data_IF_010083825659
#
_entry.id   IF_010083825659
#
_cell.length_a   1.000
_cell.length_b   1.000
_cell.length_c   1.000
_cell.angle_alpha   90.00
_cell.angle_beta   90.00
_cell.angle_gamma   90.00
#
_symmetry.space_group_name_H-M   'P 1'
#
loop_
_entity.id
_entity.type
_entity.pdbx_description
1 polymer ?
#
# COMPACT_ATOMS: atom_id res chain seq x y z
N UNK A 1 -39.78 23.84 -2.43
CA UNK A 1 -38.44 22.86 -2.10
C UNK A 1 -38.09 22.77 -3.91
N UNK A 2 -38.73 22.28 -4.45
CA UNK A 2 -37.87 22.25 -5.48
C UNK A 2 -37.57 23.29 -6.48
N UNK A 3 -38.26 24.40 -6.48
CA UNK A 3 -38.07 25.65 -7.09
C UNK A 3 -36.90 26.33 -6.31
N UNK A 4 -36.59 26.34 -5.13
CA UNK A 4 -35.36 26.46 -4.53
C UNK A 4 -34.09 26.09 -4.95
N UNK A 5 -33.80 24.01 -4.60
CA UNK A 5 -33.16 23.95 -5.49
C UNK A 5 -32.70 23.93 -6.84
N UNK A 6 -33.41 24.41 -7.94
CA UNK A 6 -33.41 24.88 -9.23
C UNK A 6 -32.50 26.28 -9.43
N UNK A 7 -33.15 27.37 -8.03
CA UNK A 7 -32.54 28.32 -7.92
C UNK A 7 -31.08 28.62 -7.49
N UNK A 8 -30.58 27.57 -6.24
CA UNK A 8 -29.21 27.58 -5.42
C UNK A 8 -28.28 26.86 -6.28
N UNK A 9 -28.32 26.31 -7.61
CA UNK A 9 -27.77 25.18 -8.07
C UNK A 9 -26.04 25.40 -7.73
N UNK A 10 -25.54 26.20 -7.41
CA UNK A 10 -23.95 26.20 -7.00
C UNK A 10 -24.50 25.72 -5.72
N UNK A 11 -25.08 26.14 -4.83
CA UNK A 11 -25.07 26.01 -3.20
C UNK A 11 -24.90 24.56 -2.77
N UNK A 12 -25.98 24.01 -3.87
CA UNK A 12 -26.74 22.75 -4.12
C UNK A 12 -25.74 21.83 -4.61
N UNK A 13 -24.52 21.75 -5.34
CA UNK A 13 -24.01 21.35 -5.78
C UNK A 13 -22.63 21.39 -5.31
N UNK A 14 -22.31 22.36 -4.41
CA UNK A 14 -21.28 22.24 -3.79
C UNK A 14 -21.09 21.37 -2.19
N UNK A 15 -22.69 21.26 -1.69
CA UNK A 15 -22.97 20.58 -0.73
C UNK A 15 -23.00 18.93 -0.91
N UNK A 16 -23.60 18.54 -1.69
CA UNK A 16 -23.38 17.55 -2.84
C UNK A 16 -22.06 16.74 -3.11
N UNK A 17 -21.04 17.38 -3.24
CA UNK A 17 -19.96 17.64 -3.56
C UNK A 17 -18.81 17.10 -2.25
N UNK A 18 -19.38 18.04 -1.97
CA UNK A 18 -18.72 17.74 0.31
C UNK A 18 -18.86 16.27 1.04
N UNK A 19 -20.05 16.73 0.34
CA UNK A 19 -21.15 15.29 0.94
C UNK A 19 -20.63 13.53 0.23
N UNK A 20 -20.62 13.87 -0.93
CA UNK A 20 -19.70 12.73 -1.61
C UNK A 20 -18.40 12.53 -1.36
N UNK A 21 -17.73 13.56 -1.41
CA UNK A 21 -16.15 13.33 -1.33
C UNK A 21 -15.92 13.17 0.32
N UNK A 22 -16.48 14.07 1.40
CA UNK A 22 -16.59 13.22 3.10
C UNK A 22 -16.86 11.62 3.00
N UNK A 23 -18.12 11.27 2.09
CA UNK A 23 -18.24 9.83 2.40
C UNK A 23 -17.03 9.23 1.38
N UNK A 24 -16.98 9.42 0.29
CA UNK A 24 -15.42 8.80 0.01
C UNK A 24 -14.65 8.65 0.77
N UNK A 25 -14.25 9.55 1.80
CA UNK A 25 -12.96 9.91 2.94
C UNK A 25 -13.40 8.68 3.98
N UNK A 26 -14.42 8.77 4.43
CA UNK A 26 -15.17 7.83 5.21
C UNK A 26 -14.85 6.41 4.86
N UNK A 27 -15.22 6.27 3.70
CA UNK A 27 -15.15 4.83 3.42
C UNK A 27 -13.92 4.40 2.64
N UNK A 28 -12.65 5.53 2.43
CA UNK A 28 -11.04 5.08 2.20
C UNK A 28 -10.65 4.76 3.67
N UNK A 29 -10.85 4.96 4.91
CA UNK A 29 -10.57 5.66 6.26
C UNK A 29 -10.48 4.47 7.21
N UNK A 30 -10.90 3.48 6.65
CA UNK A 30 -10.86 1.81 6.67
C UNK A 30 -9.67 1.26 7.49
N UNK A 31 -9.40 1.03 8.94
CA UNK A 31 -8.26 0.40 9.28
C UNK A 31 -7.99 -0.96 9.08
N UNK A 32 -6.64 -0.54 8.72
CA UNK A 32 -5.93 -2.01 7.89
C UNK A 32 -5.39 -2.57 9.15
N UNK A 33 -4.99 -3.82 9.50
CA UNK A 33 -4.19 -4.77 10.59
C UNK A 33 -2.67 -4.24 10.42
N UNK A 34 -2.08 -3.80 9.13
CA UNK A 34 -0.84 -2.32 9.01
C UNK A 34 -1.19 -1.33 9.87
N UNK A 35 -0.73 -1.68 10.59
CA UNK A 35 -0.53 -0.31 11.54
C UNK A 35 -0.18 0.67 11.48
N UNK A 36 -1.28 2.10 10.91
CA UNK A 36 -1.17 2.99 10.68
C UNK A 36 -1.79 3.75 9.69
N UNK A 37 -3.10 4.41 9.88
CA UNK A 37 -3.16 5.62 10.75
C UNK A 37 -4.20 4.90 12.21
N UNK A 38 -3.85 4.22 13.01
CA UNK A 38 -4.30 3.53 14.29
C UNK A 38 -4.62 4.33 15.45
N UNK A 39 -3.78 5.31 15.11
CA UNK A 39 -4.78 5.87 16.73
C UNK A 39 -5.56 6.88 16.09
N UNK A 40 -6.38 7.57 17.59
CA UNK A 40 -7.52 8.55 17.15
C UNK A 40 -7.44 9.64 16.27
N UNK A 41 -6.29 10.40 16.91
CA UNK A 41 -5.76 11.61 16.54
C UNK A 41 -5.63 11.39 14.99
N UNK A 42 -4.86 10.48 14.24
CA UNK A 42 -4.54 10.36 12.80
C UNK A 42 -5.97 10.17 12.46
N UNK A 43 -6.77 9.55 12.79
CA UNK A 43 -8.09 9.35 12.04
C UNK A 43 -8.85 10.92 11.89
N UNK A 44 -8.40 11.67 13.04
CA UNK A 44 -9.27 13.06 12.61
C UNK A 44 -8.52 14.04 11.97
N UNK A 45 -7.10 13.51 11.84
CA UNK A 45 -6.31 14.37 10.92
C UNK A 45 -6.48 14.47 9.55
N UNK A 46 -6.84 12.96 9.23
CA UNK A 46 -7.33 12.37 8.13
C UNK A 46 -8.80 12.85 7.97
N UNK A 47 -9.40 12.94 8.70
CA UNK A 47 -10.87 13.71 8.21
C UNK A 47 -10.71 15.10 7.94
N UNK A 48 -10.19 15.67 8.60
CA UNK A 48 -9.71 17.02 8.12
C UNK A 48 -9.48 17.63 6.86
N UNK A 49 -8.11 16.54 6.87
CA UNK A 49 -7.56 16.85 5.16
C UNK A 49 -8.73 16.14 4.08
N UNK A 50 -9.30 15.37 4.37
CA UNK A 50 -10.80 15.36 3.80
C UNK A 50 -11.60 16.00 3.28
N UNK A 51 -12.03 16.56 4.45
CA UNK A 51 -13.10 17.75 4.41
C UNK A 51 -12.19 18.95 3.75
N UNK A 52 -11.28 19.58 3.74
CA UNK A 52 -10.36 20.05 2.64
C UNK A 52 -10.52 19.86 1.60
N UNK A 53 -10.16 18.50 1.13
CA UNK A 53 -9.88 18.12 -0.15
C UNK A 53 -11.79 18.41 -0.76
N UNK A 54 -12.54 17.64 -0.23
CA UNK A 54 -13.76 17.79 -0.87
C UNK A 54 -14.36 19.26 -0.71
N UNK A 55 -14.19 19.66 0.24
CA UNK A 55 -14.34 21.59 -0.12
C UNK A 55 -13.23 21.80 -2.00
N UNK A 56 -12.51 21.79 -1.60
CA UNK A 56 -11.84 22.58 -3.09
C UNK A 56 -12.23 21.83 -3.86
N UNK A 57 -12.45 20.20 -4.13
CA UNK A 57 -13.17 19.73 -5.38
C UNK A 57 -14.72 20.03 -5.48
N UNK A 58 -15.41 20.80 -4.39
CA UNK A 58 -16.72 21.21 -4.67
C UNK A 58 -16.86 22.47 -5.52
N UNK A 59 -15.99 23.43 -5.01
CA UNK A 59 -15.76 24.97 -5.03
C UNK A 59 -15.35 24.98 -6.65
N UNK A 60 -14.46 23.78 -7.24
CA UNK A 60 -13.42 24.53 -8.21
C UNK A 60 -14.33 24.63 -9.60
N UNK A 61 -15.73 23.72 -9.46
CA UNK A 61 -17.01 23.82 -10.82
C UNK A 61 -17.48 25.57 -10.98
N UNK A 62 -18.07 25.28 -9.48
CA UNK A 62 -18.97 26.95 -9.90
C UNK A 62 -17.79 28.29 -9.91
N UNK A 63 -16.66 28.06 -9.48
CA UNK A 63 -15.27 28.64 -9.42
C UNK A 63 -14.85 29.26 -11.17
N UNK A 64 -14.66 27.89 -11.83
CA UNK A 64 -14.36 27.57 -13.00
C UNK A 64 -15.45 28.88 -13.86
N UNK A 65 -16.44 27.80 -13.64
CA UNK A 65 -17.91 28.55 -14.53
C UNK A 65 -18.11 30.49 -14.45
N UNK A 66 -18.24 30.58 -13.33
CA UNK A 66 -17.73 32.04 -13.15
C UNK A 66 -16.80 32.66 -13.40
N UNK A 67 -16.09 31.61 -14.24
CA UNK A 67 -14.16 32.29 -14.68
C UNK A 67 -13.57 32.76 -13.54
N UNK A 68 -13.79 32.51 -12.59
CA UNK A 68 -12.75 32.92 -11.35
C UNK A 68 -11.35 32.17 -11.44
N UNK A 69 -10.40 32.22 -12.45
CA UNK A 69 -9.60 31.35 -12.41
C UNK A 69 -8.61 31.57 -11.19
N UNK A 70 -9.17 32.49 -10.08
CA UNK A 70 -8.03 32.42 -9.12
C UNK A 70 -7.93 31.05 -8.37
N UNK A 71 -9.25 30.85 -8.52
CA UNK A 71 -9.51 29.05 -8.14
C UNK A 71 -8.74 27.85 -8.11
N UNK A 72 -7.83 28.05 -9.20
CA UNK A 72 -6.76 27.18 -9.81
C UNK A 72 -5.28 27.49 -8.75
N UNK A 73 -5.03 28.49 -8.39
CA UNK A 73 -3.96 29.33 -7.35
C UNK A 73 -4.65 28.26 -5.75
N UNK A 74 -6.09 28.24 -5.42
CA UNK A 74 -6.35 27.53 -4.34
C UNK A 74 -6.47 25.93 -4.41
N UNK A 75 -6.38 25.37 -5.62
CA UNK A 75 -6.10 23.84 -6.17
C UNK A 75 -4.63 23.66 -6.40
N UNK A 76 -3.89 24.41 -6.54
CA UNK A 76 -2.42 24.71 -6.50
C UNK A 76 -1.87 24.47 -4.92
N UNK A 77 -2.61 25.68 -3.70
CA UNK A 77 -2.48 25.50 -2.56
C UNK A 77 -2.47 23.92 -1.92
N UNK A 78 -3.79 23.52 -2.49
CA UNK A 78 -4.29 21.89 -2.08
C UNK A 78 -2.97 21.17 -2.32
N UNK A 79 -2.80 21.01 -3.25
CA UNK A 79 -1.91 19.90 -3.63
C UNK A 79 -0.55 19.94 -3.45
N UNK A 80 0.17 21.07 -2.49
CA UNK A 80 0.89 21.49 -1.63
C UNK A 80 0.69 20.72 -0.16
N UNK A 81 -0.77 20.90 0.12
CA UNK A 81 -0.70 20.30 1.64
C UNK A 81 -0.85 18.84 1.68
N UNK A 82 -1.19 18.73 -0.09
CA UNK A 82 -1.20 16.24 0.28
C UNK A 82 0.31 16.16 0.24
N UNK A 83 1.16 16.90 -0.35
CA UNK A 83 2.54 16.47 -0.62
C UNK A 83 3.07 16.54 0.48
N UNK A 84 2.64 17.67 1.52
CA UNK A 84 2.69 17.60 3.07
C UNK A 84 2.79 16.94 4.22
N UNK A 85 1.31 16.03 4.00
CA UNK A 85 0.97 15.53 4.16
C UNK A 85 1.68 13.84 4.17
N UNK A 86 1.84 13.28 2.57
CA UNK A 86 2.90 12.28 2.60
C UNK A 86 4.17 12.53 2.88
N UNK A 87 5.03 14.03 3.01
CA UNK A 87 6.20 14.60 3.69
C UNK A 87 6.05 13.68 5.30
N UNK A 88 5.48 14.07 5.92
CA UNK A 88 4.61 13.79 7.12
C UNK A 88 4.62 12.70 7.81
N UNK A 89 3.63 11.65 6.95
CA UNK A 89 3.26 10.38 7.25
C UNK A 89 4.86 9.48 7.44
N UNK A 90 5.44 10.41 5.82
CA UNK A 90 6.69 9.12 6.01
C UNK A 90 7.95 9.46 6.80
N UNK A 91 7.80 10.72 7.51
CA UNK A 91 8.87 11.25 8.89
C UNK A 91 8.34 10.40 9.38
N UNK A 92 7.26 10.26 9.76
CA UNK A 92 6.24 9.39 11.19
C UNK A 92 6.70 8.17 11.31
N UNK A 93 6.34 7.66 10.08
CA UNK A 93 6.64 6.49 9.88
C UNK A 93 7.93 5.92 9.76
N UNK A 94 9.15 6.48 9.21
CA UNK A 94 10.45 6.59 9.48
C UNK A 94 10.85 5.99 10.59
N UNK A 95 10.41 7.25 11.42
CA UNK A 95 10.74 7.32 12.81
C UNK A 95 10.45 6.53 14.14
N UNK A 96 9.43 5.60 13.37
CA UNK A 96 8.51 4.11 14.00
C UNK A 96 9.36 3.07 13.82
N UNK A 97 9.42 2.86 12.54
CA UNK A 97 10.21 2.19 11.80
C UNK A 97 11.83 1.78 12.59
N UNK A 98 12.61 2.87 12.60
CA UNK A 98 13.85 2.47 13.42
C UNK A 98 14.09 1.62 14.91
N UNK A 99 12.56 1.58 15.25
CA UNK A 99 12.68 0.87 16.87
C UNK A 99 11.97 -0.21 16.49
N UNK A 100 11.18 -0.37 15.21
CA UNK A 100 10.82 -1.65 15.07
C UNK A 100 12.07 -2.62 14.96
N UNK A 101 11.70 -4.15 15.44
CA UNK A 101 12.41 -5.25 15.41
C UNK A 101 12.73 -5.70 14.02
N UNK A 102 11.60 -5.52 13.12
CA UNK A 102 11.41 -6.11 11.40
C UNK A 102 11.38 -4.56 11.11
N UNK A 103 12.24 -3.93 10.62
CA UNK A 103 11.89 -2.77 10.06
C UNK A 103 11.09 -2.91 8.90
N UNK A 104 9.96 -1.76 8.44
CA UNK A 104 8.98 -1.84 7.01
C UNK A 104 10.13 -1.60 5.82
N UNK A 105 11.38 -0.43 5.90
CA UNK A 105 12.36 -0.11 5.15
C UNK A 105 11.85 1.10 4.47
N UNK A 106 12.67 1.90 3.17
CA UNK A 106 11.75 2.78 2.95
C UNK A 106 10.95 2.64 1.97
N UNK A 107 10.91 1.55 0.91
CA UNK A 107 10.04 1.61 0.21
C UNK A 107 8.92 0.93 0.28
N UNK A 108 8.51 0.41 1.37
CA UNK A 108 7.45 0.18 1.67
C UNK A 108 6.79 1.07 2.64
N UNK A 109 7.61 1.75 2.73
CA UNK A 109 6.77 3.75 3.49
C UNK A 109 6.80 4.23 2.90
N UNK A 110 7.43 4.90 1.98
CA UNK A 110 7.20 5.39 0.48
C UNK A 110 5.81 5.32 0.15
N UNK A 111 5.59 4.00 -0.03
CA UNK A 111 4.20 3.36 -0.91
C UNK A 111 2.97 3.71 0.37
N UNK A 112 3.37 3.52 1.40
CA UNK A 112 2.08 4.15 2.41
C UNK A 112 1.85 5.50 1.90
N UNK A 113 3.09 6.07 2.49
CA UNK A 113 2.84 7.42 2.21
C UNK A 113 2.51 8.18 0.64
N UNK A 114 2.76 7.43 -0.40
CA UNK A 114 2.29 7.74 -1.54
C UNK A 114 0.83 7.16 -1.05
N UNK A 115 0.16 6.30 -0.76
CA UNK A 115 -1.47 5.95 -0.93
C UNK A 115 -2.08 6.92 -0.03
N UNK A 116 -1.58 7.41 0.67
CA UNK A 116 -1.97 8.87 1.55
C UNK A 116 -2.33 9.97 1.16
N UNK A 117 -1.39 10.11 -0.13
CA UNK A 117 -1.08 11.49 -1.22
C UNK A 117 -3.01 10.96 -1.77
N UNK A 118 -2.70 9.81 -2.58
CA UNK A 118 -3.41 9.19 -3.36
C UNK A 118 -5.12 9.28 -3.11
N UNK A 119 -5.43 9.34 -1.83
CA UNK A 119 -6.62 9.11 -1.05
C UNK A 119 -7.17 10.46 -1.19
N UNK A 120 -6.10 11.76 -0.94
CA UNK A 120 -6.67 12.78 -0.89
C UNK A 120 -7.30 13.38 -2.40
N UNK A 121 -6.06 12.86 -3.39
CA UNK A 121 -7.05 12.90 -4.83
C UNK A 121 -7.61 12.78 -4.89
N UNK A 122 -8.38 11.31 -4.52
CA UNK A 122 -9.57 10.68 -4.89
C UNK A 122 -10.74 11.28 -3.86
N UNK A 123 -10.79 12.17 -3.38
CA UNK A 123 -11.32 12.80 -2.41
C UNK A 123 -11.74 13.99 -3.13
N UNK A 124 -10.89 14.83 -3.59
CA UNK A 124 -11.37 15.59 -4.72
C UNK A 124 -11.86 15.56 -5.93
N UNK A 125 -11.69 14.35 -6.44
CA UNK A 125 -11.96 13.85 -8.07
C UNK A 125 -13.57 13.47 -7.73
N UNK A 126 -13.95 12.74 -6.75
CA UNK A 126 -15.20 12.26 -6.35
C UNK A 126 -16.16 13.75 -5.95
N UNK A 127 -15.46 14.47 -4.88
CA UNK A 127 -16.43 15.93 -4.55
C UNK A 127 -16.59 16.74 -6.03
N UNK A 128 -15.25 16.84 -6.96
CA UNK A 128 -15.56 17.12 -7.75
C UNK A 128 -16.67 17.03 -8.95
N UNK A 129 -16.71 15.90 -9.39
CA UNK A 129 -17.69 15.03 -10.50
C UNK A 129 -18.66 15.26 -10.22
N UNK A 130 -18.85 15.14 -8.78
CA UNK A 130 -20.72 15.51 -7.69
C UNK A 130 -21.00 16.88 -8.19
N UNK A 131 -20.09 17.73 -7.78
CA UNK A 131 -20.59 18.91 -7.54
C UNK A 131 -20.67 19.27 -9.79
N UNK A 132 -20.05 19.05 -10.50
CA UNK A 132 -19.82 19.18 -11.67
C UNK A 132 -21.42 18.86 -12.25
N UNK A 133 -21.65 17.35 -12.17
CA UNK A 133 -23.23 16.70 -12.42
C UNK A 133 -23.98 17.75 -11.63
N UNK A 134 -24.19 17.65 -10.47
CA UNK A 134 -25.10 18.64 -9.83
C UNK A 134 -25.14 19.70 -10.58
N UNK A 135 -24.49 20.55 -10.98
CA UNK A 135 -24.29 22.17 -11.36
C UNK A 135 -25.00 22.19 -12.83
N UNK A 136 -24.07 21.60 -13.98
CA UNK A 136 -24.32 21.74 -15.25
C UNK A 136 -25.76 21.03 -15.79
N UNK A 137 -26.22 19.74 -14.52
CA UNK A 137 -27.19 18.97 -15.18
C UNK A 137 -28.04 19.31 -14.38
N UNK A 138 -28.70 18.35 -13.34
CA UNK A 138 -29.39 18.52 -12.09
C UNK A 138 -28.79 17.63 -11.20
N UNK A 139 -29.79 17.95 -9.62
CA UNK A 139 -29.11 17.76 -8.50
C UNK A 139 -28.94 16.25 -8.25
N UNK A 140 -29.54 15.40 -9.12
CA UNK A 140 -30.03 14.13 -8.66
C UNK A 140 -28.82 13.04 -9.96
N UNK A 141 -28.47 14.04 -10.98
CA UNK A 141 -27.59 13.42 -11.77
C UNK A 141 -26.09 13.39 -10.47
N UNK A 142 -26.21 14.18 -9.66
CA UNK A 142 -24.89 14.76 -9.12
C UNK A 142 -24.82 13.65 -8.15
N UNK A 143 -25.74 13.02 -7.40
CA UNK A 143 -25.74 11.88 -6.64
C UNK A 143 -25.79 10.63 -7.06
N UNK A 144 -25.98 10.31 -8.66
CA UNK A 144 -25.81 9.11 -9.39
C UNK A 144 -24.06 9.35 -9.48
N UNK A 145 -23.60 10.40 -9.66
CA UNK A 145 -22.13 10.37 -10.24
C UNK A 145 -21.25 10.89 -8.89
N UNK A 146 -21.95 10.86 -7.80
CA UNK A 146 -20.86 10.70 -6.35
C UNK A 146 -21.00 8.98 -6.13
N UNK A 147 -22.16 8.20 -6.36
CA UNK A 147 -21.94 6.93 -6.03
C UNK A 147 -21.05 6.24 -7.27
N UNK A 148 -21.35 6.51 -8.15
CA UNK A 148 -20.02 5.95 -9.49
C UNK A 148 -19.00 6.72 -8.99
N UNK A 149 -18.92 8.07 -8.73
CA UNK A 149 -17.17 7.92 -8.42
C UNK A 149 -16.89 7.08 -6.80
N UNK A 150 -17.65 7.22 -6.11
CA UNK A 150 -17.44 6.29 -4.81
C UNK A 150 -16.93 4.63 -5.04
N UNK A 151 -17.46 4.10 -5.87
CA UNK A 151 -17.68 2.51 -6.50
C UNK A 151 -16.46 2.94 -7.15
N UNK A 152 -16.24 3.56 -8.03
CA UNK A 152 -14.29 3.55 -8.87
C UNK A 152 -13.14 4.16 -8.03
N UNK A 153 -13.45 5.13 -6.97
CA UNK A 153 -12.65 4.78 -5.68
C UNK A 153 -12.23 3.70 -5.31
N UNK A 154 -13.85 2.65 -4.80
CA UNK A 154 -13.09 1.15 -4.31
C UNK A 154 -12.19 0.54 -5.17
N UNK A 155 -12.55 0.67 -6.53
CA UNK A 155 -11.75 -0.23 -7.36
C UNK A 155 -9.99 0.34 -7.13
N UNK A 156 -10.21 1.62 -7.70
CA UNK A 156 -8.65 1.77 -7.43
C UNK A 156 -7.84 1.89 -5.89
N UNK A 157 -8.67 1.51 -5.03
CA UNK A 157 -8.04 1.30 -3.84
C UNK A 157 -7.37 0.14 -3.69
N UNK A 158 -7.51 -1.10 -4.29
CA UNK A 158 -7.34 -2.26 -4.49
C UNK A 158 -6.13 -2.52 -5.47
N UNK A 159 -5.22 -2.75 -4.52
CA UNK A 159 -3.74 -3.16 -4.84
C UNK A 159 -3.76 -4.88 -5.39
N UNK A 160 -2.45 -5.29 -5.85
CA UNK A 160 -2.19 -6.72 -6.02
C UNK A 160 -1.82 -6.74 -4.35
N UNK A 161 -1.41 -8.44 -4.50
CA UNK A 161 -0.98 -8.99 -3.62
C UNK A 161 0.16 -9.89 -3.95
N UNK A 162 0.83 -10.31 -3.35
CA UNK A 162 2.19 -11.55 -3.36
C UNK A 162 0.99 -12.86 -3.67
N UNK A 163 0.32 -13.22 -3.77
CA UNK A 163 -0.67 -14.35 -4.47
C UNK A 163 -0.67 -14.18 -5.84
N UNK A 164 -0.74 -12.88 -6.42
CA UNK A 164 -0.64 -12.72 -7.85
C UNK A 164 0.53 -12.82 -8.90
N UNK A 165 1.63 -13.05 -8.10
CA UNK A 165 2.97 -13.01 -8.52
C UNK A 165 3.69 -14.21 -8.26
N UNK A 166 3.19 -14.58 -6.85
CA UNK A 166 4.08 -16.42 -6.29
C UNK A 166 3.14 -17.17 -6.00
N UNK A 167 3.72 -18.15 -6.12
CA UNK A 167 3.11 -19.19 -5.49
C UNK A 167 4.09 -19.39 -4.09
N UNK A 168 3.09 -19.65 -2.81
CA UNK A 168 4.24 -19.41 -1.87
C UNK A 168 3.58 -20.78 -1.23
N UNK A 169 4.58 -21.63 -1.02
CA UNK A 169 4.79 -23.62 -0.20
C UNK A 169 5.74 -23.06 1.07
N UNK A 170 5.78 -23.88 2.31
CA UNK A 170 6.57 -24.26 3.33
C UNK A 170 7.21 -24.84 2.73
N UNK A 171 8.48 -24.46 3.04
CA UNK A 171 10.33 -24.75 2.84
C UNK A 171 10.57 -25.66 4.15
N UNK A 172 11.67 -26.27 4.04
CA UNK A 172 12.38 -26.90 4.99
C UNK A 172 13.49 -26.23 5.43
N UNK A 173 13.39 -25.83 6.73
CA UNK A 173 14.45 -25.27 7.36
C UNK A 173 15.44 -26.48 7.92
N UNK A 174 16.74 -26.18 6.96
CA UNK A 174 18.20 -27.21 7.24
C UNK A 174 19.51 -26.89 7.98
N UNK A 175 19.94 -27.30 8.37
CA UNK A 175 21.48 -26.51 9.51
C UNK A 175 22.70 -27.53 8.67
N UNK A 176 23.94 -27.21 8.43
CA UNK A 176 24.43 -28.06 7.46
C UNK A 176 25.69 -27.37 8.24
N UNK A 177 26.77 -28.01 8.83
CA UNK A 177 27.15 -27.33 9.79
C UNK A 177 26.87 -25.75 10.53
N UNK A 178 27.79 -25.05 10.05
CA UNK A 178 27.53 -23.51 10.39
C UNK A 178 26.31 -23.07 9.42
N UNK A 179 25.73 -23.56 8.29
CA UNK A 179 25.27 -22.78 7.55
C UNK A 179 23.81 -23.38 7.46
N UNK A 180 23.04 -22.22 7.23
CA UNK A 180 21.53 -22.36 7.62
C UNK A 180 20.52 -22.26 6.01
N UNK A 181 19.75 -23.15 6.16
CA UNK A 181 19.21 -22.98 4.20
C UNK A 181 17.46 -23.12 5.06
N UNK A 182 17.09 -22.37 3.88
CA UNK A 182 15.49 -23.00 3.52
C UNK A 182 15.31 -23.62 2.30
N UNK A 183 14.78 -25.16 2.20
CA UNK A 183 15.26 -26.13 1.54
C UNK A 183 16.60 -26.02 0.54
N UNK A 184 17.12 -25.61 -0.29
CA UNK A 184 18.37 -25.53 -1.24
C UNK A 184 18.90 -24.52 -1.31
N UNK A 185 18.03 -22.97 -0.46
CA UNK A 185 18.50 -21.61 -0.94
C UNK A 185 19.36 -21.20 0.73
N UNK A 186 20.35 -20.89 0.24
CA UNK A 186 21.49 -20.32 1.32
C UNK A 186 21.00 -19.10 2.12
N UNK A 187 20.63 -19.18 3.37
CA UNK A 187 20.01 -17.56 4.33
C UNK A 187 21.18 -17.20 4.40
N UNK A 188 22.22 -17.71 5.58
CA UNK A 188 23.23 -17.26 6.27
C UNK A 188 24.12 -18.33 7.30
N UNK A 189 25.23 -17.77 8.01
CA UNK A 189 26.26 -18.71 8.67
C UNK A 189 25.55 -18.21 10.06
N UNK A 190 25.18 -19.41 11.09
CA UNK A 190 25.14 -19.36 12.21
C UNK A 190 25.88 -20.22 13.19
N UNK A 191 26.96 -20.16 13.90
CA UNK A 191 27.81 -20.83 14.34
C UNK A 191 27.63 -21.03 15.60
N UNK A 192 26.92 -20.54 16.22
CA UNK A 192 26.34 -21.06 17.85
C UNK A 192 25.76 -22.12 18.29
N UNK A 193 25.80 -23.03 18.28
CA UNK A 193 25.06 -23.45 19.01
C UNK A 193 24.04 -23.64 19.68
N UNK A 194 23.61 -23.40 20.30
CA UNK A 194 22.09 -22.40 21.21
C UNK A 194 21.67 -21.77 20.31
N UNK A 195 22.13 -21.35 19.27
CA UNK A 195 21.03 -20.07 18.59
C UNK A 195 20.48 -21.27 17.47
N UNK A 196 21.87 -22.34 16.87
CA UNK A 196 20.99 -23.80 16.05
C UNK A 196 19.95 -24.35 16.48
N UNK A 197 20.12 -24.42 17.88
CA UNK A 197 18.90 -25.37 18.34
C UNK A 197 17.73 -24.41 18.53
N UNK A 198 17.44 -22.87 19.00
CA UNK A 198 16.69 -21.80 18.41
C UNK A 198 15.61 -22.64 17.30
N UNK A 199 16.96 -22.05 16.08
CA UNK A 199 16.23 -22.00 15.15
C UNK A 199 15.39 -23.28 14.63
N UNK A 200 16.15 -24.64 14.76
CA UNK A 200 15.50 -25.28 14.40
C UNK A 200 14.44 -26.05 15.51
N UNK A 201 13.84 -25.39 16.42
CA UNK A 201 12.94 -25.85 17.37
C UNK A 201 11.82 -24.45 17.07
N UNK A 202 12.14 -23.06 16.25
CA UNK A 202 10.86 -22.50 16.18
C UNK A 202 10.96 -21.57 14.48
N UNK A 203 12.29 -21.72 13.74
CA UNK A 203 12.14 -21.10 12.47
C UNK A 203 11.22 -22.19 11.83
N UNK A 204 10.68 -21.25 10.67
CA UNK A 204 9.23 -21.22 9.57
C UNK A 204 10.38 -20.89 8.70
N UNK A 205 10.66 -22.21 7.21
CA UNK A 205 10.97 -21.91 6.09
C UNK A 205 10.02 -21.50 5.01
N UNK A 206 9.58 -20.51 4.46
CA UNK A 206 8.79 -20.16 2.77
C UNK A 206 9.31 -20.46 1.86
N UNK A 207 9.28 -20.60 0.30
CA UNK A 207 9.55 -20.54 -0.38
C UNK A 207 8.54 -19.93 -1.14
N UNK A 208 8.73 -18.88 -2.01
CA UNK A 208 7.71 -18.00 -3.15
C UNK A 208 8.41 -18.31 -4.58
N UNK A 209 7.38 -19.33 -5.01
CA UNK A 209 8.16 -19.49 -6.30
C UNK A 209 7.43 -18.43 -7.47
N UNK A 210 8.26 -17.19 -8.09
CA UNK A 210 7.59 -16.45 -8.94
C UNK A 210 6.70 -17.22 -10.15
N UNK A 211 5.52 -16.58 -10.51
CA UNK A 211 4.62 -17.38 -11.92
C UNK A 211 5.23 -16.92 -12.89
N UNK A 212 6.06 -15.78 -12.79
CA UNK A 212 6.72 -15.10 -14.62
C UNK A 212 7.73 -14.56 -14.38
N UNK A 213 8.74 -13.82 -15.47
CA UNK A 213 9.54 -13.06 -15.71
C UNK A 213 9.68 -11.97 -14.45
N UNK A 214 8.65 -11.08 -14.57
CA UNK A 214 7.97 -10.06 -14.24
C UNK A 214 7.91 -9.77 -12.50
N UNK A 215 7.08 -11.06 -11.97
CA UNK A 215 7.30 -11.26 -10.96
C UNK A 215 8.72 -11.81 -10.54
N UNK A 216 8.94 -12.68 -10.64
CA UNK A 216 10.66 -12.79 -10.62
C UNK A 216 11.61 -11.29 -10.49
N UNK A 217 11.07 -10.49 -11.08
CA UNK A 217 12.40 -9.71 -10.98
C UNK A 217 11.19 -8.59 -9.97
N UNK A 218 10.35 -8.56 -10.16
CA UNK A 218 9.10 -7.68 -8.57
C UNK A 218 9.69 -8.64 -7.11
N UNK A 219 9.83 -9.87 -7.20
CA UNK A 219 10.45 -10.26 -6.13
C UNK A 219 12.18 -9.99 -5.63
N UNK A 220 12.63 -9.86 -6.80
CA UNK A 220 14.20 -9.39 -6.30
C UNK A 220 14.49 -8.04 -5.83
N UNK A 221 13.25 -7.02 -5.69
CA UNK A 221 13.21 -5.98 -5.01
C UNK A 221 13.81 -6.54 -3.90
N UNK A 222 14.88 -5.35 -2.89
CA UNK A 222 15.28 -5.79 -1.85
C UNK A 222 13.99 -4.84 -0.84
N UNK A 223 13.38 -3.99 -1.63
CA UNK A 223 12.14 -3.39 -0.72
C UNK A 223 10.88 -3.55 -0.39
N UNK A 224 10.43 -4.95 -1.48
CA UNK A 224 9.78 -6.01 -1.49
C UNK A 224 10.03 -6.97 -0.83
N UNK A 225 10.91 -7.51 -0.88
CA UNK A 225 11.54 -8.56 0.21
C UNK A 225 11.46 -8.34 1.67
N UNK A 226 12.16 -6.61 2.31
CA UNK A 226 11.71 -6.41 3.30
C UNK A 226 10.43 -5.96 3.98
N UNK A 227 9.49 -5.48 2.92
CA UNK A 227 7.80 -5.62 3.39
C UNK A 227 7.46 -6.77 3.66
N UNK A 228 7.69 -7.68 2.74
CA UNK A 228 7.47 -8.86 3.12
C UNK A 228 7.92 -9.46 4.25
N UNK A 229 8.67 -9.45 5.13
CA UNK A 229 9.87 -9.77 6.08
C UNK A 229 9.04 -9.01 7.46
N UNK A 230 8.68 -7.89 7.20
CA UNK A 230 8.10 -6.75 8.06
C UNK A 230 7.00 -7.54 8.22
N UNK A 231 5.76 -7.57 7.07
CA UNK A 231 4.30 -7.69 7.35
C UNK A 231 3.99 -9.35 7.77
N UNK A 232 4.84 -10.01 7.42
CA UNK A 232 4.94 -11.41 8.03
C UNK A 232 5.31 -11.63 9.37
N UNK A 233 6.51 -10.89 10.01
CA UNK A 233 6.96 -11.13 11.14
C UNK A 233 6.03 -10.13 11.97
N UNK A 234 5.38 -8.63 11.84
CA UNK A 234 4.30 -8.45 12.50
C UNK A 234 3.46 -9.27 12.86
N UNK A 235 2.83 -10.22 12.00
CA UNK A 235 1.81 -10.85 12.14
C UNK A 235 1.85 -11.93 13.01
N UNK A 236 2.82 -12.40 12.97
CA UNK A 236 3.37 -14.05 13.25
C UNK A 236 4.09 -13.50 14.76
N UNK A 237 4.33 -12.15 15.06
CA UNK A 237 5.40 -12.35 15.90
C UNK A 237 6.86 -12.42 15.67
N UNK A 238 7.88 -11.86 16.10
CA UNK A 238 9.63 -12.04 16.45
C UNK A 238 10.07 -12.93 17.30
N UNK A 239 10.27 -14.43 17.46
CA UNK A 239 11.63 -14.48 18.26
C UNK A 239 12.83 -13.84 18.95
N UNK A 240 12.71 -12.88 18.83
CA UNK A 240 13.80 -11.66 18.68
C UNK A 240 14.25 -10.72 19.66
N UNK A 241 15.26 -10.51 20.65
CA UNK A 241 15.57 -9.00 21.32
C UNK A 241 16.36 -8.47 20.59
N UNK A 242 16.68 -6.57 20.77
CA UNK A 242 17.42 -5.88 20.35
C UNK A 242 18.87 -6.93 21.16
N UNK A 243 19.95 -7.20 20.12
CA UNK A 243 21.16 -7.37 20.59
C UNK A 243 21.45 -8.66 20.09
N UNK A 244 20.39 -9.71 19.24
CA UNK A 244 20.90 -11.00 18.51
C UNK A 244 20.88 -11.24 17.30
N UNK A 245 21.81 -10.79 16.54
CA UNK A 245 22.07 -10.23 14.70
C UNK A 245 21.81 -11.90 14.07
N UNK A 246 21.89 -12.93 15.06
CA UNK A 246 21.28 -14.20 14.45
C UNK A 246 19.85 -14.62 14.47
N UNK A 247 19.50 -14.04 14.95
CA UNK A 247 17.91 -14.76 14.76
C UNK A 247 16.91 -13.43 14.19
N UNK A 248 17.23 -13.06 13.21
CA UNK A 248 16.64 -12.22 12.30
C UNK A 248 15.81 -12.33 11.30
N UNK A 249 14.82 -12.53 10.80
CA UNK A 249 13.70 -12.80 9.95
C UNK A 249 15.00 -12.18 8.45
N UNK A 250 15.20 -13.13 7.94
CA UNK A 250 15.72 -12.84 6.70
C UNK A 250 15.14 -13.70 5.02
N UNK A 251 14.85 -13.09 4.30
CA UNK A 251 14.81 -13.62 3.01
C UNK A 251 15.93 -13.10 1.89
N UNK A 252 16.29 -14.22 1.43
CA UNK A 252 17.09 -14.40 -0.16
C UNK A 252 16.88 -15.11 -1.15
N UNK A 253 17.40 -14.73 -1.94
CA UNK A 253 16.96 -15.17 -3.73
C UNK A 253 17.85 -15.89 -4.00
N UNK A 254 17.15 -17.08 -4.21
CA UNK A 254 18.23 -18.04 -5.57
C UNK A 254 18.33 -17.22 -7.07
N UNK A 255 19.83 -17.01 -7.08
CA UNK A 255 20.59 -16.46 -8.10
C UNK A 255 20.13 -16.90 -9.51
N UNK A 256 19.96 -18.89 -9.32
CA UNK A 256 19.42 -19.53 -10.62
C UNK A 256 18.47 -19.12 -11.15
N UNK A 257 16.86 -19.28 -10.30
CA UNK A 257 16.10 -19.33 -10.90
C UNK A 257 14.76 -18.46 -9.81
N UNK A 258 15.41 -17.52 -9.77
CA UNK A 258 14.49 -16.64 -8.93
C UNK A 258 14.00 -16.39 -7.60
N UNK A 259 13.53 -17.72 -7.16
CA UNK A 259 13.13 -18.23 -6.04
C UNK A 259 13.33 -17.24 -4.79
N UNK A 260 12.32 -16.96 -3.93
CA UNK A 260 12.65 -16.23 -2.52
C UNK A 260 12.54 -17.16 -1.65
N UNK A 261 13.31 -17.46 -1.17
CA UNK A 261 13.47 -18.19 0.20
C UNK A 261 13.15 -17.31 1.48
N UNK A 262 12.68 -17.50 2.36
CA UNK A 262 11.66 -16.58 3.08
C UNK A 262 12.59 -17.46 4.67
N UNK A 263 13.55 -16.69 5.14
CA UNK A 263 13.50 -17.31 7.13
C UNK A 263 12.34 -16.77 7.82
N UNK A 264 11.59 -17.22 8.83
CA UNK A 264 11.11 -16.73 9.68
C UNK A 264 11.16 -17.32 10.92
N UNK A 265 11.07 -16.52 12.24
CA UNK A 265 11.45 -17.20 13.73
C UNK A 265 9.65 -16.12 14.07
N UNK A 266 8.79 -16.78 14.26
CA UNK A 266 7.97 -16.34 14.67
C UNK A 266 7.29 -16.83 16.51
N UNK A 267 7.08 -15.99 17.05
CA UNK A 267 6.09 -16.64 18.37
C UNK A 267 5.37 -17.69 18.24
N UNK A 268 4.35 -17.63 17.16
CA UNK A 268 3.65 -18.60 16.97
C UNK A 268 4.02 -19.76 16.18
N UNK A 269 4.45 -20.70 16.57
CA UNK A 269 4.90 -21.84 15.04
C UNK A 269 3.79 -22.07 14.47
N UNK A 270 3.21 -21.61 13.83
CA UNK A 270 2.09 -21.73 11.98
C UNK A 270 2.27 -22.17 10.98
N UNK A 271 3.22 -22.86 9.92
CA UNK A 271 3.47 -22.59 9.31
C UNK A 271 2.77 -22.06 7.87
N UNK A 272 1.45 -22.70 8.05
CA UNK A 272 0.43 -22.59 7.33
C UNK A 272 -0.28 -21.18 7.32
N UNK A 273 -0.42 -20.65 8.81
CA UNK A 273 -0.83 -19.14 8.76
C UNK A 273 0.39 -18.29 8.33
N UNK A 274 1.60 -18.66 8.22
CA UNK A 274 2.64 -17.56 8.10
C UNK A 274 2.49 -18.01 6.20
N UNK A 275 2.58 -19.15 5.90
CA UNK A 275 2.07 -19.26 4.37
C UNK A 275 1.11 -18.19 3.89
N UNK A 276 -0.01 -18.18 4.46
CA UNK A 276 -1.09 -17.65 4.51
C UNK A 276 -0.86 -16.03 4.37
N UNK A 277 -0.29 -15.48 5.51
CA UNK A 277 -0.07 -14.10 5.44
C UNK A 277 0.80 -13.94 4.08
N UNK A 278 2.05 -14.28 4.15
CA UNK A 278 2.95 -14.04 3.56
C UNK A 278 2.18 -13.74 1.94
N UNK A 279 1.19 -14.75 1.53
CA UNK A 279 0.58 -14.69 0.37
C UNK A 279 -0.50 -13.52 0.55
N UNK A 280 -0.80 -12.80 1.81
CA UNK A 280 -1.91 -11.68 1.53
C UNK A 280 -0.65 -9.79 1.52
N UNK A 281 0.76 -10.72 2.08
CA UNK A 281 1.04 -8.87 1.75
C UNK A 281 1.11 -8.25 0.42
N UNK A 282 0.96 -6.89 0.10
CA UNK A 282 0.72 -6.08 -0.74
C UNK A 282 2.32 -6.21 -1.76
N UNK A 283 1.76 -6.03 -3.19
CA UNK A 283 2.96 -5.17 -3.94
C UNK A 283 3.11 -4.08 -3.98
N UNK A 284 4.52 -3.96 -3.86
CA UNK A 284 4.89 -2.22 -3.55
C UNK A 284 4.82 -1.62 -4.95
N UNK A 285 3.94 -0.81 -5.33
CA UNK A 285 4.24 -0.23 -6.60
C UNK A 285 5.26 0.60 -7.03
N UNK A 286 6.49 0.40 -6.35
CA UNK A 286 7.50 1.19 -6.52
C UNK A 286 8.86 -0.19 -6.92
N UNK A 287 8.22 -1.33 -6.43
CA UNK A 287 8.92 -2.13 -6.58
C UNK A 287 8.64 -3.28 -7.97
N UNK A 288 7.56 -2.78 -8.37
CA UNK A 288 6.95 -3.71 -9.17
C UNK A 288 8.04 -3.28 -10.96
N UNK A 289 7.91 -4.27 -11.41
CA UNK A 289 8.95 -4.06 -12.87
C UNK A 289 8.24 -5.13 -13.73
N UNK A 290 8.00 -4.14 -15.10
CA UNK A 290 7.40 -4.75 -15.91
C UNK A 290 8.45 -5.21 -17.24
N UNK A 291 9.65 -6.25 -17.52
CA UNK A 291 10.42 -6.11 -18.46
C UNK A 291 10.30 -7.19 -19.69
N UNK A 292 8.52 -7.49 -19.69
CA UNK A 292 8.12 -7.74 -21.01
C UNK A 292 7.49 -6.99 -21.62
N UNK A 293 7.92 -5.36 -21.22
CA UNK A 293 6.85 -4.42 -22.02
C UNK A 293 8.17 -3.52 -22.39
N UNK A 294 9.56 -4.09 -22.51
CA UNK A 294 10.60 -3.45 -23.14
C UNK A 294 10.89 -3.75 -24.25
N UNK A 295 10.61 -2.95 -25.07
CA UNK A 295 10.58 -2.94 -26.92
C UNK A 295 11.60 -3.64 -27.86
N UNK A 296 12.73 -4.33 -27.23
CA UNK A 296 13.87 -5.13 -27.50
C UNK A 296 13.47 -6.41 -26.99
N UNK A 297 11.81 -6.44 -25.92
CA UNK A 297 11.70 -7.74 -25.88
C UNK A 297 10.64 -8.33 -26.83
N UNK A 298 9.99 -6.97 -27.79
CA UNK A 298 8.91 -7.13 -28.69
C UNK A 298 9.41 -7.51 -30.26
N UNK A 299 10.69 -7.46 -30.34
CA UNK A 299 11.08 -7.82 -31.31
C UNK A 299 11.09 -8.89 -32.39
N UNK A 300 10.76 -9.91 -31.48
CA UNK A 300 10.14 -11.13 -31.82
C UNK A 300 9.10 -11.64 -32.29
N UNK A 301 7.82 -10.57 -32.81
CA UNK A 301 6.74 -10.33 -32.96
C UNK A 301 6.61 -9.79 -34.18
N UNK A 302 7.40 -8.89 -34.80
CA UNK A 302 7.27 -8.13 -36.16
C UNK A 302 7.95 -8.77 -37.37
N UNK A 303 7.71 -10.22 -37.61
CA UNK A 303 8.36 -10.74 -38.56
C UNK A 303 8.17 -12.47 -39.04
N UNK A 304 7.42 -12.56 -38.77
CA UNK A 304 5.84 -13.56 -39.54
C UNK A 304 5.31 -13.25 -40.43
#
# INVERSE_FOLDING_TARGET
>A
MWAWIVEQKYTVGVILGVIFGLGARLNMLRTDYRQYPTYPHGKIIHIALGVIAAGLGAVAIPALLEKNYTAITFLGAAAQQFRDVRNMERQTLSKIDSMELVPRGATYIEGIAMVFEGRNYLVIFTSLVTSFFSIVLYWYWGIAAGILSILITNYFKTGENISHIANVRVGQVKIDGPDLFVDDIYIMNVGLGDTQNVIREKAIGLILEPKNRNSRITLSNPGQRQALLHDVSTIMGVHRDTGEPALIPLAKLDMNDGRLAMLLLPQEHDPEKARVVAMRCPILESAVRMPSEAGVNNNGKAGA
#
